data_IF_930027088964
#
_entry.id   IF_930027088964
#
_cell.length_a   1.000
_cell.length_b   1.000
_cell.length_c   1.000
_cell.angle_alpha   90.00
_cell.angle_beta   90.00
_cell.angle_gamma   90.00
#
_symmetry.space_group_name_H-M   'P 1'
#
loop_
_entity.id
_entity.type
_entity.pdbx_description
1 polymer ?
#
# COMPACT_ATOMS: atom_id res chain seq x y z
N UNK A 1 -44.09 16.59 38.63
CA UNK A 1 -42.18 17.02 38.90
C UNK A 1 -42.14 18.26 38.43
N UNK A 2 -41.38 18.91 39.40
CA UNK A 2 -40.46 19.95 38.96
C UNK A 2 -39.30 19.91 38.06
N UNK A 3 -39.11 20.35 37.14
CA UNK A 3 -38.73 20.08 35.76
C UNK A 3 -37.04 20.66 35.93
N UNK A 4 -37.11 21.81 36.95
CA UNK A 4 -35.94 22.42 37.43
C UNK A 4 -35.17 21.94 38.76
N UNK A 5 -36.03 20.53 39.14
CA UNK A 5 -35.49 20.50 40.30
C UNK A 5 -33.94 19.56 40.62
N UNK A 6 -33.54 19.73 41.69
CA UNK A 6 -32.02 19.22 41.45
C UNK A 6 -32.41 17.56 41.40
N UNK A 7 -33.79 17.10 42.06
CA UNK A 7 -33.91 15.45 41.46
C UNK A 7 -33.73 14.86 40.26
N UNK A 8 -34.64 15.94 39.04
CA UNK A 8 -34.42 15.66 37.71
C UNK A 8 -33.69 15.73 37.41
N UNK A 9 -32.56 17.09 37.31
CA UNK A 9 -31.27 16.99 36.73
C UNK A 9 -30.18 15.81 36.79
N UNK A 10 -29.88 15.34 38.50
CA UNK A 10 -29.61 14.25 38.56
C UNK A 10 -29.88 12.82 37.57
N UNK A 11 -31.65 13.23 37.54
CA UNK A 11 -32.20 11.07 37.28
C UNK A 11 -32.10 11.45 35.82
N UNK A 12 -31.97 12.95 35.24
CA UNK A 12 -31.25 13.19 33.61
C UNK A 12 -29.77 12.57 33.10
N UNK A 13 -28.93 12.85 34.37
CA UNK A 13 -27.53 12.75 34.14
C UNK A 13 -27.00 10.93 34.34
N UNK A 14 -28.01 10.66 35.17
CA UNK A 14 -28.12 9.14 35.17
C UNK A 14 -28.30 8.42 34.08
N UNK A 15 -29.97 8.48 33.59
CA UNK A 15 -29.80 8.25 32.41
C UNK A 15 -29.27 8.58 30.96
N UNK A 16 -28.92 9.38 30.50
CA UNK A 16 -27.79 9.58 29.75
C UNK A 16 -26.34 8.94 30.07
N UNK A 17 -26.16 9.04 30.90
CA UNK A 17 -24.73 8.36 31.17
C UNK A 17 -24.84 6.50 31.20
N UNK A 18 -26.10 6.29 31.64
CA UNK A 18 -26.36 4.50 31.39
C UNK A 18 -26.85 4.08 30.44
N UNK A 19 -27.55 5.44 29.17
CA UNK A 19 -28.56 5.22 28.30
C UNK A 19 -27.56 5.49 27.02
N UNK A 20 -25.88 5.98 27.58
CA UNK A 20 -24.76 5.93 26.75
C UNK A 20 -24.46 5.24 25.88
N UNK A 21 -23.54 5.03 24.91
CA UNK A 21 -22.91 3.52 24.37
C UNK A 21 -21.73 3.23 25.43
N UNK A 22 -21.16 2.19 25.53
CA UNK A 22 -20.52 1.14 26.01
C UNK A 22 -19.00 1.89 25.96
N UNK A 23 -18.46 2.32 25.37
CA UNK A 23 -17.41 3.47 25.12
C UNK A 23 -17.23 5.00 25.89
N UNK A 24 -18.66 5.49 25.68
CA UNK A 24 -18.68 6.89 26.19
C UNK A 24 -18.69 6.73 27.77
N UNK A 25 -19.65 5.64 28.06
CA UNK A 25 -19.72 5.73 29.57
C UNK A 25 -18.15 5.21 30.44
N UNK A 26 -17.66 5.04 29.14
CA UNK A 26 -15.88 4.29 30.31
C UNK A 26 -15.21 5.23 30.21
N UNK A 27 -15.19 6.30 29.28
CA UNK A 27 -14.39 7.49 28.88
C UNK A 27 -14.88 8.53 29.66
N UNK A 28 -16.30 9.06 30.71
CA UNK A 28 -16.92 9.46 31.41
C UNK A 28 -16.43 9.12 32.77
N UNK A 29 -16.72 7.97 33.31
CA UNK A 29 -16.80 7.43 34.15
C UNK A 29 -15.01 7.42 34.58
N UNK A 30 -14.12 7.49 33.73
CA UNK A 30 -12.34 7.41 34.14
C UNK A 30 -12.45 9.05 34.91
N UNK A 31 -12.99 10.18 34.74
CA UNK A 31 -13.42 11.10 35.68
C UNK A 31 -14.10 11.28 36.81
N UNK A 32 -13.39 10.97 38.10
CA UNK A 32 -14.23 10.94 39.47
C UNK A 32 -15.49 11.70 39.92
N UNK A 33 -15.12 13.07 39.04
CA UNK A 33 -15.88 14.38 39.21
C UNK A 33 -17.58 14.52 38.54
N UNK A 34 -17.47 13.28 37.69
CA UNK A 34 -18.38 13.25 36.40
C UNK A 34 -19.77 13.80 37.02
N UNK A 35 -19.77 13.69 38.18
CA UNK A 35 -21.55 14.00 38.53
C UNK A 35 -21.91 14.85 39.09
N UNK A 36 -20.13 15.76 39.26
CA UNK A 36 -20.07 17.25 39.70
C UNK A 36 -20.49 17.92 38.19
N UNK A 37 -20.66 17.87 37.36
CA UNK A 37 -20.22 18.16 36.13
C UNK A 37 -21.55 18.85 35.12
N UNK A 38 -22.12 19.69 35.05
CA UNK A 38 -23.42 20.25 34.04
C UNK A 38 -23.10 19.30 32.55
N UNK A 39 -24.54 18.94 32.23
CA UNK A 39 -24.88 18.11 31.56
C UNK A 39 -24.36 18.38 30.23
N UNK A 40 -23.84 19.86 29.93
CA UNK A 40 -23.47 20.72 28.75
C UNK A 40 -22.02 20.29 28.69
N UNK A 41 -21.40 20.09 29.81
CA UNK A 41 -20.16 19.00 29.66
C UNK A 41 -20.07 17.78 29.61
N UNK A 42 -20.66 16.83 30.01
CA UNK A 42 -21.17 15.70 29.79
C UNK A 42 -21.63 15.25 28.05
N UNK A 43 -22.36 16.51 27.47
CA UNK A 43 -22.44 16.10 25.70
C UNK A 43 -21.65 16.68 25.51
N UNK A 44 -20.81 17.65 26.04
CA UNK A 44 -19.48 18.45 24.71
C UNK A 44 -18.62 17.04 24.89
N UNK A 45 -17.97 16.60 25.62
CA UNK A 45 -16.99 15.43 26.07
C UNK A 45 -17.45 14.19 25.84
N UNK A 46 -18.63 13.83 25.25
CA UNK A 46 -19.14 12.79 24.49
C UNK A 46 -19.62 12.90 22.70
N UNK A 47 -19.11 14.36 22.51
CA UNK A 47 -19.29 14.93 21.36
C UNK A 47 -17.74 14.74 20.71
N UNK A 48 -16.95 15.22 21.54
CA UNK A 48 -15.57 15.11 21.50
C UNK A 48 -14.78 13.59 21.34
N UNK A 49 -15.51 12.48 22.40
CA UNK A 49 -15.28 10.85 22.07
C UNK A 49 -15.43 10.74 21.13
N UNK A 50 -16.57 10.86 20.21
CA UNK A 50 -17.05 10.45 18.53
C UNK A 50 -16.39 11.34 17.42
N UNK A 51 -15.97 12.13 17.50
CA UNK A 51 -14.92 13.18 16.78
C UNK A 51 -13.99 12.45 16.68
N UNK A 52 -13.27 12.11 17.73
CA UNK A 52 -11.59 11.23 17.84
C UNK A 52 -11.64 10.23 17.00
N UNK A 53 -12.74 9.57 17.31
CA UNK A 53 -13.06 7.74 17.20
C UNK A 53 -13.12 7.84 15.30
N UNK A 54 -14.19 9.24 15.08
CA UNK A 54 -13.87 9.04 13.85
C UNK A 54 -12.51 9.69 13.04
N UNK A 55 -11.74 10.55 13.58
CA UNK A 55 -10.58 10.60 12.94
C UNK A 55 -9.48 9.69 13.01
N UNK A 56 -9.56 8.73 13.91
CA UNK A 56 -9.12 7.58 14.19
C UNK A 56 -9.02 6.44 13.05
N UNK A 57 -10.38 6.84 13.07
CA UNK A 57 -11.35 5.49 11.90
C UNK A 57 -10.08 5.80 10.05
N UNK A 58 -10.52 7.68 10.35
CA UNK A 58 -9.87 8.05 8.83
C UNK A 58 -8.70 8.15 8.55
N UNK A 59 -7.76 8.05 9.86
CA UNK A 59 -6.26 8.14 10.02
C UNK A 59 -5.95 6.45 9.52
N UNK A 60 -6.62 5.24 10.37
CA UNK A 60 -6.48 4.24 9.67
C UNK A 60 -6.61 3.31 8.45
N UNK A 61 -8.23 4.10 8.28
CA UNK A 61 -8.37 3.93 6.41
C UNK A 61 -7.09 4.52 5.79
N UNK A 62 -6.36 5.98 6.03
CA UNK A 62 -5.55 6.47 5.27
C UNK A 62 -4.12 5.67 5.01
N UNK A 63 -4.13 5.05 6.27
CA UNK A 63 -3.45 3.83 6.49
C UNK A 63 -3.01 3.02 5.83
N UNK A 64 -4.33 2.54 5.48
CA UNK A 64 -4.29 1.07 4.94
C UNK A 64 -5.12 1.16 3.57
N UNK A 65 -5.25 2.27 2.99
CA UNK A 65 -5.45 2.54 1.45
C UNK A 65 -4.21 2.09 0.39
N UNK A 66 -4.38 1.15 -0.12
CA UNK A 66 -2.89 1.24 -1.32
C UNK A 66 -3.02 1.98 -1.93
N UNK A 67 -1.92 2.56 -2.21
CA UNK A 67 -1.84 3.89 -3.38
C UNK A 67 -1.50 3.42 -4.21
N UNK A 68 -2.95 3.63 -4.40
CA UNK A 68 -3.46 2.93 -5.16
C UNK A 68 -3.42 3.21 -7.31
N UNK A 69 -2.14 4.17 -7.36
CA UNK A 69 -1.67 4.77 -8.38
C UNK A 69 -0.12 4.11 -8.52
N UNK A 70 -0.56 2.71 -9.34
CA UNK A 70 0.33 2.16 -9.75
C UNK A 70 1.12 2.83 -11.15
N UNK A 71 2.41 3.85 -10.51
CA UNK A 71 2.96 4.88 -10.89
C UNK A 71 3.95 4.21 -12.40
N UNK A 72 3.43 2.76 -12.78
CA UNK A 72 4.04 1.76 -13.65
C UNK A 72 2.93 0.52 -13.95
N UNK A 73 2.92 0.37 -15.40
CA UNK A 73 2.02 -0.91 -15.45
C UNK A 73 3.09 -2.03 -16.12
N UNK A 74 3.98 -2.43 -15.21
CA UNK A 74 5.30 -3.21 -15.45
C UNK A 74 4.65 -4.41 -14.79
N UNK A 75 4.67 -5.48 -15.95
CA UNK A 75 4.33 -6.65 -14.70
C UNK A 75 5.38 -7.90 -14.83
N UNK A 76 5.57 -8.75 -13.96
CA UNK A 76 6.37 -9.73 -14.13
C UNK A 76 6.05 -10.87 -14.91
N UNK A 77 7.40 -11.03 -15.58
CA UNK A 77 7.40 -11.67 -17.12
C UNK A 77 8.04 -10.32 -17.94
N UNK A 78 7.71 -9.38 -17.96
CA UNK A 78 7.98 -8.22 -18.62
C UNK A 78 9.65 -7.98 -18.74
N UNK A 79 9.73 -7.68 -20.02
CA UNK A 79 11.13 -7.77 -20.89
C UNK A 79 11.75 -5.89 -20.20
N UNK A 80 12.29 -5.61 -19.43
CA UNK A 80 12.91 -4.27 -19.21
C UNK A 80 14.25 -3.64 -19.63
N UNK A 81 14.48 -2.09 -20.07
CA UNK A 81 16.12 -1.82 -20.32
C UNK A 81 16.24 -0.96 -18.63
N UNK A 82 17.59 -1.51 -18.28
CA UNK A 82 17.55 -0.60 -16.92
C UNK A 82 19.10 0.79 -17.10
N UNK A 83 18.88 1.47 -16.59
CA UNK A 83 19.71 2.76 -16.73
C UNK A 83 20.17 2.66 -15.90
N UNK A 84 21.75 2.02 -16.20
CA UNK A 84 22.93 2.07 -15.39
C UNK A 84 23.94 3.46 -15.54
N UNK A 85 24.51 4.17 -14.34
CA UNK A 85 25.56 5.00 -14.34
C UNK A 85 26.77 4.65 -14.33
N UNK A 86 28.03 5.08 -15.29
CA UNK A 86 29.50 4.66 -14.95
C UNK A 86 29.97 5.97 -14.61
N UNK A 87 30.78 5.87 -13.76
CA UNK A 87 31.50 6.98 -13.22
C UNK A 87 32.41 7.91 -13.85
N UNK A 88 32.79 7.20 -15.18
CA UNK A 88 33.39 7.68 -16.19
C UNK A 88 33.58 7.18 -17.93
N UNK A 89 33.20 8.00 -18.76
CA UNK A 89 32.65 8.86 -18.36
C UNK A 89 30.92 8.92 -17.86
N UNK A 90 30.44 9.82 -17.20
CA UNK A 90 29.44 10.10 -16.62
C UNK A 90 28.11 10.00 -17.68
N UNK A 91 27.78 8.91 -18.42
CA UNK A 91 27.01 8.35 -19.50
C UNK A 91 26.18 7.48 -18.79
N UNK A 92 25.04 7.85 -19.13
CA UNK A 92 23.91 6.60 -18.90
C UNK A 92 23.91 5.63 -19.67
N UNK A 93 23.77 4.22 -19.46
CA UNK A 93 23.60 3.09 -20.68
C UNK A 93 22.33 2.68 -20.24
N UNK A 94 21.45 2.36 -21.50
CA UNK A 94 19.96 1.79 -20.84
C UNK A 94 20.91 0.01 -21.75
N UNK A 95 20.90 -0.80 -20.37
CA UNK A 95 21.13 -2.02 -20.51
C UNK A 95 20.29 -2.93 -20.33
N UNK A 96 20.09 -4.59 -21.00
CA UNK A 96 19.48 -5.38 -21.05
C UNK A 96 18.93 -5.75 -22.47
N UNK A 97 17.77 -6.84 -22.96
CA UNK A 97 16.64 -6.81 -21.95
C UNK A 97 16.77 -7.50 -20.54
N UNK A 98 16.75 -7.23 -19.49
CA UNK A 98 16.16 -8.60 -18.67
C UNK A 98 14.75 -8.45 -17.95
N UNK A 99 14.24 -9.63 -17.68
CA UNK A 99 13.12 -10.25 -17.20
C UNK A 99 12.72 -10.11 -16.29
N UNK A 100 12.01 -9.18 -15.59
CA UNK A 100 11.43 -8.73 -14.70
C UNK A 100 10.63 -9.99 -13.72
N UNK A 101 10.75 -9.83 -12.35
CA UNK A 101 10.72 -11.48 -11.81
C UNK A 101 9.54 -11.08 -10.33
N UNK A 102 9.92 -9.25 -9.88
CA UNK A 102 8.82 -8.98 -8.66
C UNK A 102 8.91 -7.50 -9.48
N UNK A 103 7.47 -7.02 -9.31
CA UNK A 103 6.68 -5.04 -9.35
C UNK A 103 6.20 -5.34 -7.75
N UNK A 104 6.83 -4.09 -7.54
CA UNK A 104 6.56 -3.52 -6.26
C UNK A 104 5.70 -2.03 -7.02
N UNK A 105 5.23 -0.88 -6.05
CA UNK A 105 4.24 0.10 -7.10
C UNK A 105 5.19 1.32 -7.72
N UNK A 106 6.59 1.35 -7.26
CA UNK A 106 7.75 2.07 -7.51
C UNK A 106 8.89 1.14 -7.67
N UNK A 107 9.14 0.63 -8.02
CA UNK A 107 10.65 -0.46 -8.65
C UNK A 107 10.05 -2.12 -8.88
N UNK A 108 11.52 -2.32 -10.12
CA UNK A 108 10.87 -3.70 -10.48
C UNK A 108 12.69 -4.74 -10.43
N UNK A 109 12.19 -6.03 -10.00
CA UNK A 109 13.12 -6.91 -9.64
C UNK A 109 13.55 -7.39 -11.15
N UNK A 110 14.81 -7.24 -11.27
CA UNK A 110 15.51 -8.53 -11.85
C UNK A 110 16.59 -9.36 -11.31
N UNK A 111 17.25 -10.32 -12.20
CA UNK A 111 17.80 -11.34 -11.48
C UNK A 111 19.18 -10.40 -11.72
N UNK A 112 19.77 -9.61 -12.59
CA UNK A 112 20.94 -9.26 -12.43
C UNK A 112 20.89 -7.65 -11.82
N UNK A 113 20.14 -6.90 -11.49
CA UNK A 113 19.71 -5.66 -11.06
C UNK A 113 19.46 -5.67 -9.45
N UNK A 114 18.73 -6.06 -9.10
CA UNK A 114 17.93 -6.61 -8.02
C UNK A 114 16.80 -5.36 -7.95
N UNK A 115 16.46 -5.09 -6.98
CA UNK A 115 15.29 -3.71 -7.26
C UNK A 115 16.03 -2.71 -7.57
N UNK A 116 15.35 -1.75 -8.60
CA UNK A 116 15.35 -0.39 -9.86
C UNK A 116 14.40 -0.03 -10.08
N UNK A 117 14.71 1.52 -9.01
CA UNK A 117 13.21 2.43 -9.46
C UNK A 117 12.89 2.52 -10.95
N UNK A 118 11.05 2.85 -11.07
CA UNK A 118 10.42 2.48 -12.48
C UNK A 118 11.32 3.87 -13.06
N UNK A 119 11.58 5.14 -12.81
CA UNK A 119 11.94 6.12 -13.50
C UNK A 119 13.24 5.65 -14.09
N UNK A 120 14.09 4.55 -13.58
CA UNK A 120 15.48 4.24 -14.67
C UNK A 120 15.19 2.79 -15.54
N UNK A 121 14.03 2.79 -15.58
CA UNK A 121 13.74 1.23 -16.39
C UNK A 121 12.58 1.89 -17.49
N UNK A 122 12.88 1.32 -18.73
CA UNK A 122 11.54 0.99 -19.99
C UNK A 122 11.54 -0.24 -20.35
N UNK A 123 10.13 -0.52 -20.58
CA UNK A 123 9.41 -1.85 -20.95
C UNK A 123 10.27 -2.32 -22.40
N UNK A 124 10.65 -3.31 -22.72
CA UNK A 124 11.56 -3.49 -24.22
C UNK A 124 10.34 -4.79 -24.63
N UNK A 125 10.80 -4.94 -25.96
CA UNK A 125 10.49 -6.41 -26.41
C UNK A 125 11.59 -7.11 -25.73
N UNK A 126 11.55 -8.53 -25.79
CA UNK A 126 11.76 -9.76 -25.23
C UNK A 126 13.21 -10.26 -26.45
N UNK A 127 14.52 -10.45 -25.64
CA UNK A 127 15.37 -10.62 -26.59
C UNK A 127 15.35 -11.52 -27.41
N UNK A 128 15.79 -11.73 -29.05
CA UNK A 128 15.97 -12.56 -29.40
C UNK A 128 16.83 -13.51 -29.37
N UNK A 129 16.39 -14.63 -28.61
CA UNK A 129 17.71 -15.74 -28.45
C UNK A 129 18.01 -16.65 -29.52
N UNK A 130 18.97 -16.64 -29.93
CA UNK A 130 19.73 -18.03 -30.94
C UNK A 130 19.82 -19.02 -30.39
N UNK A 131 19.21 -20.22 -30.16
CA UNK A 131 19.86 -21.80 -29.97
C UNK A 131 20.19 -22.15 -31.28
N UNK A 132 21.37 -23.29 -30.60
CA UNK A 132 22.44 -23.98 -31.28
C UNK A 132 21.53 -25.66 -30.60
N UNK A 133 21.14 -26.28 -32.02
CA UNK A 133 21.15 -27.27 -32.41
C UNK A 133 22.22 -28.11 -33.12
N UNK A 134 22.90 -29.10 -32.21
CA UNK A 134 23.69 -30.39 -32.72
C UNK A 134 22.90 -31.25 -33.47
N UNK A 135 22.64 -31.36 -34.53
CA UNK A 135 21.99 -32.47 -35.40
C UNK A 135 22.88 -33.35 -36.37
N UNK A 136 22.95 -34.30 -36.36
CA UNK A 136 23.96 -35.76 -36.96
C UNK A 136 22.60 -36.16 -38.07
N UNK A 137 22.97 -35.71 -39.19
CA UNK A 137 22.64 -36.03 -40.20
C UNK A 137 23.49 -36.87 -41.36
N UNK A 138 23.27 -38.51 -41.75
CA UNK A 138 24.55 -39.07 -42.16
C UNK A 138 26.02 -39.16 -42.10
N UNK A 139 26.13 -39.27 -40.25
CA UNK A 139 27.24 -39.47 -39.61
C UNK A 139 27.85 -38.29 -39.49
N UNK A 140 27.34 -36.62 -39.77
CA UNK A 140 28.25 -35.70 -40.18
C UNK A 140 27.65 -34.87 -38.90
N UNK A 141 28.26 -34.32 -37.78
CA UNK A 141 27.68 -32.91 -36.82
C UNK A 141 27.66 -32.23 -38.09
N UNK A 142 26.32 -31.28 -37.83
CA UNK A 142 25.41 -30.43 -38.28
C UNK A 142 25.06 -29.54 -36.87
N UNK A 143 26.12 -28.11 -36.99
CA UNK A 143 25.34 -27.15 -36.38
C UNK A 143 24.48 -26.83 -36.69
N UNK A 144 22.90 -26.40 -36.12
CA UNK A 144 21.96 -25.71 -37.27
C UNK A 144 21.52 -24.64 -35.96
N UNK A 145 21.34 -23.44 -36.48
CA UNK A 145 20.83 -22.07 -35.55
C UNK A 145 19.85 -21.89 -35.59
N UNK A 146 18.64 -22.16 -34.58
CA UNK A 146 17.46 -21.90 -34.69
C UNK A 146 17.13 -20.70 -34.06
N UNK A 147 16.14 -19.65 -34.36
CA UNK A 147 15.82 -18.57 -33.99
C UNK A 147 14.45 -19.31 -32.94
N UNK A 148 14.49 -19.10 -31.48
CA UNK A 148 13.92 -19.14 -30.66
C UNK A 148 13.11 -17.97 -30.06
N UNK A 149 11.94 -17.19 -31.12
CA UNK A 149 11.05 -15.89 -30.95
C UNK A 149 9.99 -16.94 -29.87
N UNK A 150 9.58 -17.16 -28.76
CA UNK A 150 7.79 -17.22 -28.37
C UNK A 150 7.06 -17.47 -29.35
N UNK A 151 6.61 -17.25 -30.30
CA UNK A 151 5.59 -17.76 -31.10
C UNK A 151 4.61 -17.73 -29.76
N UNK A 152 3.44 -16.51 -30.08
CA UNK A 152 1.93 -16.12 -29.38
C UNK A 152 0.99 -17.23 -29.97
#
# INVERSE_FOLDING_TARGET
MDPEGPAFDTLLKVQFVTKAWPDIWKGVQKDEEWQNKPLEELVRKTQQIYVRRDEEKEAQLAQTLPLDFAVHNIQPGDWVLVKEWKEAPLMAKWCGPFQVLLTTETAVKTAEHGWTHHTRVKVSEAPEIWTSQLEGKDGKPRLTLCRSGLER
#
